data_IF_970623001887
#
_entry.id   IF_970623001887
#
_cell.length_a   1.000
_cell.length_b   1.000
_cell.length_c   1.000
_cell.angle_alpha   90.00
_cell.angle_beta   90.00
_cell.angle_gamma   90.00
#
_symmetry.space_group_name_H-M   'P 1'
#
loop_
_entity.id
_entity.type
_entity.pdbx_description
1 polymer ?
#
# COMPACT_ATOMS: atom_id res chain seq x y z
N UNK A 1 -15.17 3.90 0.19
CA UNK A 1 -16.09 2.69 0.37
C UNK A 1 -15.45 2.26 -1.13
N UNK A 2 -16.40 2.90 -2.18
CA UNK A 2 -15.93 1.79 -3.50
C UNK A 2 -14.62 1.84 -3.78
N UNK A 3 -13.38 2.39 -3.63
CA UNK A 3 -12.64 1.89 -4.20
C UNK A 3 -11.90 0.73 -3.26
N UNK A 4 -12.39 0.84 -2.06
CA UNK A 4 -12.10 -0.33 -1.53
C UNK A 4 -12.62 -1.91 -1.70
N UNK A 5 -14.00 -1.54 -1.50
CA UNK A 5 -14.44 -2.52 -2.32
C UNK A 5 -13.83 -3.63 -3.98
N UNK A 6 -13.74 -2.46 -4.98
CA UNK A 6 -12.85 -2.75 -6.01
C UNK A 6 -11.78 -3.33 -6.09
N UNK A 7 -11.20 -2.70 -5.07
CA UNK A 7 -9.62 -3.38 -4.90
C UNK A 7 -9.95 -5.09 -4.36
N UNK A 8 -11.16 -4.97 -3.47
CA UNK A 8 -11.00 -6.29 -3.22
C UNK A 8 -11.96 -7.41 -3.69
N UNK A 9 -12.03 -7.05 -4.95
CA UNK A 9 -12.50 -7.58 -5.80
C UNK A 9 -14.36 -7.97 -6.56
N UNK A 10 -14.75 -7.00 -5.41
CA UNK A 10 -16.28 -6.60 -5.10
C UNK A 10 -16.88 -5.42 -6.00
N UNK A 11 -17.81 -5.59 -6.83
CA UNK A 11 -18.64 -4.68 -7.68
C UNK A 11 -19.31 -4.27 -6.66
N UNK A 12 -19.47 -3.10 -6.51
CA UNK A 12 -20.28 -1.95 -5.53
C UNK A 12 -21.42 -1.07 -6.50
N UNK A 13 -23.02 -1.52 -5.79
CA UNK A 13 -23.58 -0.63 -7.05
C UNK A 13 -24.41 0.48 -5.58
N UNK A 14 -24.26 1.72 -6.34
CA UNK A 14 -24.75 2.76 -5.65
C UNK A 14 -26.28 3.07 -6.12
N UNK A 15 -27.17 3.45 -5.47
CA UNK A 15 -28.87 3.27 -6.11
C UNK A 15 -28.99 4.60 -4.43
N UNK A 16 -30.63 5.18 -5.12
CA UNK A 16 -31.33 5.91 -4.40
C UNK A 16 -32.45 4.68 -3.36
N UNK A 17 -31.94 5.05 -1.92
CA UNK A 17 -32.55 4.17 -1.64
C UNK A 17 -34.13 4.62 -0.73
N UNK A 18 -34.83 5.40 -0.93
CA UNK A 18 -35.75 6.16 -0.86
C UNK A 18 -37.01 5.54 -1.08
N UNK A 19 -36.94 4.74 -2.36
CA UNK A 19 -37.71 3.87 -2.98
C UNK A 19 -38.08 2.57 -2.99
N UNK A 20 -39.46 2.16 -2.85
CA UNK A 20 -39.44 0.95 -2.54
C UNK A 20 -38.86 -0.04 -3.04
N UNK A 21 -38.78 -1.02 -2.22
CA UNK A 21 -37.91 -2.09 -2.75
C UNK A 21 -36.34 -1.75 -3.45
N UNK A 22 -35.75 -0.72 -2.74
CA UNK A 22 -34.33 -0.12 -3.60
C UNK A 22 -33.19 -1.56 -4.29
N UNK A 23 -33.06 -2.39 -3.33
CA UNK A 23 -32.21 -3.66 -3.50
C UNK A 23 -32.47 -4.11 -4.46
N UNK A 24 -34.03 -4.62 -4.80
CA UNK A 24 -34.19 -5.22 -6.15
C UNK A 24 -34.66 -4.36 -7.60
N UNK A 25 -34.95 -3.55 -7.17
CA UNK A 25 -34.91 -2.35 -8.08
C UNK A 25 -33.50 -2.62 -9.09
N UNK A 26 -32.03 -2.26 -8.13
CA UNK A 26 -31.05 -2.51 -8.61
C UNK A 26 -30.62 -3.48 -9.09
N UNK A 27 -30.63 -4.53 -8.68
CA UNK A 27 -30.58 -6.15 -8.97
C UNK A 27 -31.44 -6.61 -10.61
N UNK A 28 -32.25 -6.31 -10.65
CA UNK A 28 -33.08 -6.53 -12.07
C UNK A 28 -33.18 -5.26 -12.82
N UNK A 29 -31.77 -4.12 -12.54
CA UNK A 29 -31.91 -3.01 -13.44
C UNK A 29 -33.39 -2.46 -13.55
N UNK A 30 -34.00 -2.46 -13.61
CA UNK A 30 -35.79 -1.84 -13.26
C UNK A 30 -34.81 0.16 -13.10
N UNK A 31 -33.83 0.37 -12.79
CA UNK A 31 -33.88 1.61 -11.74
C UNK A 31 -32.56 2.40 -12.32
N UNK A 32 -32.13 3.65 -12.54
CA UNK A 32 -31.19 4.04 -12.74
C UNK A 32 -30.08 4.21 -11.67
N UNK A 33 -29.36 3.52 -11.29
CA UNK A 33 -27.93 3.09 -10.06
C UNK A 33 -26.57 3.10 -11.15
N UNK A 34 -25.96 3.24 -10.66
CA UNK A 34 -24.03 3.71 -10.67
C UNK A 34 -23.33 2.21 -9.78
N UNK A 35 -22.98 1.91 -11.40
CA UNK A 35 -22.09 0.39 -10.85
C UNK A 35 -20.39 0.65 -11.12
N UNK A 36 -20.14 0.33 -10.05
CA UNK A 36 -18.44 0.39 -9.55
C UNK A 36 -18.02 -0.79 -10.03
N UNK A 37 -17.42 -1.32 -11.02
CA UNK A 37 -16.82 -2.37 -11.69
C UNK A 37 -15.63 -2.83 -10.32
N UNK A 38 -15.43 -4.43 -10.31
CA UNK A 38 -14.17 -4.99 -9.43
C UNK A 38 -13.20 -4.81 -10.87
N UNK A 39 -11.98 -4.83 -9.97
CA UNK A 39 -10.57 -4.84 -10.57
C UNK A 39 -10.29 -6.09 -11.36
N UNK A 40 -9.86 -6.33 -12.20
CA UNK A 40 -9.61 -8.01 -12.83
C UNK A 40 -9.11 -8.80 -11.96
N UNK A 41 -8.01 -7.83 -11.52
CA UNK A 41 -6.99 -8.71 -10.56
C UNK A 41 -7.34 -7.92 -9.30
N UNK A 42 -7.83 -8.36 -8.36
CA UNK A 42 -8.30 -8.11 -7.06
C UNK A 42 -6.83 -8.28 -6.28
N UNK A 43 -6.31 -7.40 -5.45
CA UNK A 43 -5.70 -6.95 -4.46
C UNK A 43 -5.91 -8.28 -3.38
N UNK A 44 -4.45 -8.72 -2.99
CA UNK A 44 -4.23 -9.65 -1.75
C UNK A 44 -5.20 -8.78 -0.34
N UNK A 45 -6.10 -9.35 0.42
CA UNK A 45 -6.79 -8.93 1.51
C UNK A 45 -5.55 -7.77 2.81
N UNK A 46 -3.97 -8.57 2.19
CA UNK A 46 -3.21 -7.83 2.61
C UNK A 46 -2.63 -6.58 2.37
N UNK A 47 -2.56 -6.81 0.88
CA UNK A 47 -2.02 -5.75 -0.04
C UNK A 47 -2.81 -4.50 0.55
N UNK A 48 -4.19 -4.79 0.07
CA UNK A 48 -5.78 -4.05 0.24
C UNK A 48 -5.36 -3.25 2.00
N UNK A 49 -4.93 -4.06 2.68
CA UNK A 49 -5.07 -3.37 3.89
C UNK A 49 -4.08 -3.05 4.51
N UNK A 50 -2.87 -2.82 3.95
CA UNK A 50 -1.49 -2.22 3.93
C UNK A 50 -1.41 -1.00 2.94
N UNK A 51 -2.40 -0.56 2.19
CA UNK A 51 -2.82 0.35 1.21
C UNK A 51 -3.61 1.07 1.64
N UNK A 52 -4.63 0.72 2.45
CA UNK A 52 -5.83 1.54 2.93
C UNK A 52 -5.54 2.21 4.46
N UNK A 53 -4.68 2.16 5.07
CA UNK A 53 -3.78 2.36 6.46
C UNK A 53 -3.91 4.33 5.96
N UNK A 54 -4.99 4.77 6.87
CA UNK A 54 -4.99 6.33 6.77
C UNK A 54 -4.00 7.06 7.61
N UNK A 55 -3.53 5.83 8.41
CA UNK A 55 -2.52 6.69 9.47
C UNK A 55 -1.13 5.87 9.48
N UNK A 56 -0.33 6.36 9.16
CA UNK A 56 0.95 5.54 8.70
C UNK A 56 1.99 6.33 9.41
N UNK A 57 2.75 5.83 10.43
CA UNK A 57 3.63 6.16 11.67
C UNK A 57 4.68 6.66 11.73
N UNK A 58 5.33 6.97 9.98
CA UNK A 58 6.64 7.26 9.46
C UNK A 58 6.98 6.73 8.12
N UNK A 59 8.17 6.94 8.06
CA UNK A 59 8.92 6.28 6.41
C UNK A 59 10.09 6.49 6.67
N UNK A 60 10.84 5.53 5.83
CA UNK A 60 12.03 5.39 5.13
C UNK A 60 12.59 6.01 3.54
N UNK A 61 14.06 6.70 3.77
CA UNK A 61 13.91 6.68 2.23
C UNK A 61 15.33 5.41 2.08
N UNK A 62 15.46 5.17 0.71
CA UNK A 62 16.14 4.08 0.37
C UNK A 62 17.11 4.51 -0.68
N UNK A 63 18.14 3.64 -1.10
CA UNK A 63 19.16 3.92 -1.92
C UNK A 63 18.31 3.26 -3.15
N UNK A 64 18.74 4.38 -4.32
CA UNK A 64 18.41 4.05 -5.83
C UNK A 64 17.99 2.79 -6.33
N UNK A 65 19.51 1.76 -5.81
CA UNK A 65 20.03 0.98 -6.97
C UNK A 65 18.74 -0.35 -6.10
N UNK A 66 18.09 -0.09 -4.84
CA UNK A 66 17.26 -0.89 -4.38
C UNK A 66 15.75 -0.88 -4.77
N UNK A 67 15.62 0.56 -4.71
CA UNK A 67 14.32 1.14 -5.51
C UNK A 67 13.84 0.44 -6.95
N UNK A 68 15.54 0.88 -7.65
CA UNK A 68 15.14 0.27 -8.80
C UNK A 68 14.86 -1.61 -8.93
N UNK A 69 15.30 -2.26 -7.73
CA UNK A 69 15.48 -3.59 -8.19
C UNK A 69 13.63 -4.05 -7.33
N UNK A 70 13.51 -2.61 -6.73
CA UNK A 70 11.99 -3.47 -6.03
C UNK A 70 10.95 -3.18 -6.93
N UNK A 71 11.06 -2.41 -8.01
CA UNK A 71 10.49 -2.24 -9.34
C UNK A 71 10.33 -3.48 -10.25
N UNK A 72 10.96 -4.59 -10.05
CA UNK A 72 11.11 -5.86 -10.80
C UNK A 72 11.00 -6.89 -9.74
N UNK A 73 11.14 -7.40 -9.20
CA UNK A 73 11.24 -8.29 -7.94
C UNK A 73 11.23 -7.50 -6.19
N UNK A 74 9.98 -8.06 -5.87
CA UNK A 74 10.45 -7.88 -3.96
C UNK A 74 11.41 -8.43 -3.47
N UNK A 75 12.28 -7.47 -3.18
CA UNK A 75 13.12 -7.57 -1.88
C UNK A 75 12.86 -7.53 -0.09
N UNK A 76 13.70 -7.97 0.24
CA UNK A 76 13.99 -7.56 1.45
C UNK A 76 14.30 -6.12 1.46
N UNK A 77 14.41 -5.01 2.55
CA UNK A 77 14.76 -4.07 3.04
C UNK A 77 15.73 -3.99 4.42
N UNK A 78 17.09 -4.11 3.95
CA UNK A 78 18.07 -4.18 4.97
C UNK A 78 18.52 -2.58 5.23
N UNK A 79 18.76 -2.64 6.80
CA UNK A 79 19.45 -1.54 7.54
C UNK A 79 20.52 -0.81 6.79
N UNK A 80 21.29 -1.02 5.97
CA UNK A 80 22.34 -0.78 5.45
C UNK A 80 21.81 0.31 3.97
N UNK A 81 20.89 -0.24 3.80
CA UNK A 81 20.05 0.40 2.35
C UNK A 81 19.08 1.43 2.75
N UNK A 82 19.24 1.68 3.58
CA UNK A 82 18.46 3.06 4.36
C UNK A 82 19.21 4.22 4.40
N UNK A 83 18.81 5.78 4.04
CA UNK A 83 19.35 7.01 3.78
C UNK A 83 19.43 7.34 5.25
N UNK A 84 17.44 7.85 5.60
CA UNK A 84 17.12 8.55 6.16
C UNK A 84 15.85 8.20 6.46
N UNK A 85 15.32 8.55 8.00
CA UNK A 85 14.37 7.99 8.82
C UNK A 85 13.26 9.18 9.12
N UNK A 86 11.84 9.42 8.81
CA UNK A 86 11.49 10.32 9.65
C UNK A 86 10.17 9.46 10.61
N UNK A 87 9.50 10.12 11.46
CA UNK A 87 8.16 10.04 12.12
C UNK A 87 8.64 9.05 13.29
N UNK A 88 8.15 8.50 13.75
CA UNK A 88 8.33 8.04 15.48
C UNK A 88 7.41 6.56 14.90
N UNK A 89 7.73 5.17 15.04
CA UNK A 89 6.97 4.25 14.53
C UNK A 89 7.61 2.93 15.74
N UNK A 90 6.76 1.96 16.35
CA UNK A 90 7.26 0.86 16.52
C UNK A 90 7.29 -0.47 15.91
N UNK A 91 8.05 -1.35 16.16
CA UNK A 91 8.03 -2.44 15.57
C UNK A 91 6.54 -3.21 15.34
N UNK A 92 6.05 -3.39 14.02
CA UNK A 92 5.06 -4.31 13.71
C UNK A 92 3.91 -2.56 13.10
N UNK A 93 4.62 -1.54 13.09
CA UNK A 93 3.79 -0.35 12.24
C UNK A 93 4.16 -0.51 11.20
N UNK A 94 3.01 0.39 10.10
CA UNK A 94 3.08 0.56 8.14
C UNK A 94 3.77 1.64 8.56
N UNK A 95 5.37 1.71 7.89
CA UNK A 95 5.87 2.90 7.06
C UNK A 95 5.57 2.96 5.81
N UNK A 96 6.27 4.35 5.19
CA UNK A 96 6.05 4.39 3.25
C UNK A 96 7.61 4.41 3.41
N UNK A 97 7.76 3.94 2.00
CA UNK A 97 9.40 3.83 1.32
C UNK A 97 9.41 4.90 0.52
N UNK A 98 10.23 5.83 0.74
CA UNK A 98 10.86 6.59 -0.80
C UNK A 98 11.50 5.87 -1.41
N UNK A 99 11.95 6.82 -2.40
CA UNK A 99 13.44 6.39 -3.55
C UNK A 99 13.77 8.06 -2.83
N UNK A 100 15.50 8.13 -3.76
CA UNK A 100 16.68 9.50 -3.37
C UNK A 100 15.66 10.80 -4.17
N UNK A 101 14.72 10.43 -4.63
CA UNK A 101 13.86 11.72 -4.95
C UNK A 101 12.44 11.89 -4.42
N UNK A 102 12.10 11.01 -3.70
CA UNK A 102 11.20 11.55 -2.38
C UNK A 102 9.83 11.14 -3.22
N UNK A 103 10.03 10.08 -4.17
CA UNK A 103 8.87 9.23 -4.28
C UNK A 103 8.49 8.27 -3.78
N UNK A 104 7.20 7.69 -3.12
CA UNK A 104 6.87 7.06 -2.66
C UNK A 104 6.49 5.43 -3.70
N UNK A 105 7.31 4.68 -3.42
CA UNK A 105 7.58 3.76 -4.28
C UNK A 105 6.84 1.99 -3.51
N UNK A 106 6.89 2.35 -2.21
CA UNK A 106 6.54 1.07 -1.28
C UNK A 106 5.55 1.28 0.25
N UNK A 107 5.40 0.38 0.50
CA UNK A 107 4.42 1.02 2.33
C UNK A 107 4.99 -0.99 2.74
N UNK A 108 5.28 -0.72 3.89
CA UNK A 108 5.44 -2.04 4.81
C UNK A 108 5.54 -2.15 5.95
N UNK A 109 5.46 -3.14 6.78
CA UNK A 109 5.11 -3.57 7.84
C UNK A 109 7.03 -3.66 8.42
N UNK A 110 7.30 -2.69 9.61
CA UNK A 110 8.66 -2.72 10.00
C UNK A 110 8.83 -3.79 11.21
N UNK A 111 9.90 -4.62 11.08
CA UNK A 111 10.85 -5.60 12.25
C UNK A 111 11.51 -4.74 13.35
N UNK A 112 11.01 -3.29 13.07
CA UNK A 112 12.42 -2.73 14.45
C UNK A 112 11.55 -1.38 14.29
N UNK A 113 11.31 -0.96 15.31
CA UNK A 113 11.18 0.98 15.81
C UNK A 113 11.99 1.90 15.25
N UNK A 114 11.97 3.26 15.20
CA UNK A 114 12.18 4.06 14.47
C UNK A 114 13.74 4.53 14.86
N UNK A 115 13.64 4.40 16.42
CA UNK A 115 15.05 4.58 17.12
C UNK A 115 15.78 3.08 17.23
N UNK A 116 15.94 2.01 16.59
CA UNK A 116 16.63 0.58 16.52
C UNK A 116 16.84 0.68 14.94
N UNK A 117 16.09 1.24 14.38
CA UNK A 117 16.55 1.57 12.56
C UNK A 117 17.09 2.12 12.60
N UNK A 118 17.28 3.56 13.59
CA UNK A 118 18.04 4.40 12.99
C UNK A 118 19.68 4.52 13.56
N UNK A 119 19.67 3.31 14.60
CA UNK A 119 20.90 2.56 15.19
C UNK A 119 21.67 1.82 14.09
N UNK A 120 21.00 0.76 13.50
CA UNK A 120 21.59 -0.12 12.81
C UNK A 120 21.55 0.80 11.38
N UNK A 121 20.68 1.88 10.29
CA UNK A 121 21.08 2.44 9.89
C UNK A 121 22.21 3.04 9.64
N UNK A 122 22.81 4.13 10.90
CA UNK A 122 24.09 4.68 11.32
C UNK A 122 25.72 3.50 11.29
N UNK A 123 25.14 2.88 11.70
CA UNK A 123 26.37 1.48 11.58
C UNK A 123 26.43 0.23 10.78
N UNK A 124 26.19 0.67 9.39
CA UNK A 124 26.11 -0.80 8.86
C UNK A 124 26.97 -1.78 8.69
N UNK A 125 27.80 -1.70 9.24
CA UNK A 125 29.36 -2.27 9.60
C UNK A 125 29.71 -2.98 10.47
N UNK A 126 28.61 -2.91 11.34
CA UNK A 126 28.29 -3.70 12.93
C UNK A 126 26.90 -4.18 12.70
N UNK A 127 27.31 -5.63 13.39
CA UNK A 127 26.22 -6.45 13.50
C UNK A 127 25.50 -5.85 13.83
N UNK A 128 24.02 -6.31 13.92
CA UNK A 128 22.46 -5.99 14.85
C UNK A 128 22.54 -6.44 16.18
N UNK A 129 23.11 -7.84 16.39
CA UNK A 129 22.67 -8.26 17.47
C UNK A 129 23.57 -7.54 18.42
N UNK A 130 25.08 -7.05 17.79
CA UNK A 130 26.11 -6.60 18.73
C UNK A 130 25.21 -4.96 18.95
N UNK A 131 24.64 -4.31 17.86
CA UNK A 131 24.09 -2.80 18.23
C UNK A 131 23.02 -3.28 19.10
N UNK A 132 22.41 -3.69 19.01
CA UNK A 132 20.62 -4.11 19.72
C UNK A 132 21.03 -5.01 21.07
N UNK A 133 21.88 -6.20 21.33
CA UNK A 133 22.05 -6.08 22.33
C UNK A 133 21.08 -7.80 22.53
N UNK A 134 20.35 -8.30 21.11
CA UNK A 134 19.62 -9.27 20.99
C UNK A 134 19.53 -9.67 19.79
N UNK A 135 19.25 -11.04 19.25
CA UNK A 135 19.84 -11.98 18.28
C UNK A 135 18.36 -11.46 16.76
N UNK A 136 18.84 -11.00 16.56
CA UNK A 136 18.27 -10.34 15.55
C UNK A 136 19.20 -9.85 13.50
N UNK A 137 17.94 -10.26 12.93
CA UNK A 137 19.37 -9.99 11.17
C UNK A 137 18.99 -8.54 10.98
N UNK A 138 19.30 -7.69 9.70
CA UNK A 138 19.29 -6.48 9.49
C UNK A 138 18.37 -6.32 8.68
N UNK A 139 17.01 -7.22 8.77
CA UNK A 139 16.06 -6.84 7.85
C UNK A 139 15.15 -5.33 8.34
N UNK A 140 15.02 -4.57 8.21
CA UNK A 140 14.25 -3.79 8.68
C UNK A 140 12.61 -4.20 8.28
N UNK A 141 12.31 -4.32 6.96
CA UNK A 141 11.07 -4.89 6.11
C UNK A 141 11.38 -5.73 5.40
N UNK A 142 10.27 -7.24 5.42
CA UNK A 142 10.57 -8.22 4.98
C UNK A 142 9.85 -8.01 3.49
N UNK A 143 10.62 -8.98 2.58
CA UNK A 143 9.36 -9.15 1.26
C UNK A 143 8.16 -9.29 1.48
N UNK A 144 7.90 -10.58 2.42
CA UNK A 144 6.46 -10.68 2.72
C UNK A 144 5.90 -9.78 3.22
N UNK A 145 5.97 -8.71 3.75
CA UNK A 145 5.64 -7.49 4.41
C UNK A 145 5.59 -5.82 3.71
N UNK A 146 6.28 -6.82 2.60
CA UNK A 146 6.23 -5.27 1.60
C UNK A 146 5.15 -5.32 0.56
N UNK A 147 4.93 -4.21 0.02
CA UNK A 147 3.85 -4.12 -0.98
C UNK A 147 4.80 -2.53 -2.05
N UNK A 148 4.96 -3.25 -3.40
CA UNK A 148 5.61 -2.28 -4.22
C UNK A 148 4.15 -1.37 -4.84
N UNK A 149 4.05 -0.44 -4.98
CA UNK A 149 3.47 0.59 -5.51
C UNK A 149 3.16 0.53 -7.03
N UNK A 150 2.98 -0.42 -7.69
CA UNK A 150 3.35 -0.27 -9.21
C UNK A 150 2.58 0.93 -9.60
N UNK A 151 3.31 1.79 -10.53
CA UNK A 151 2.54 3.07 -10.99
C UNK A 151 2.11 3.84 -10.61
N UNK A 152 2.81 5.14 -10.77
CA UNK A 152 3.14 6.11 -9.87
C UNK A 152 2.26 7.28 -10.52
N UNK A 153 1.50 6.52 -11.95
CA UNK A 153 0.60 7.14 -12.85
C UNK A 153 -0.89 7.11 -12.55
N UNK A 154 -1.32 5.65 -11.89
CA UNK A 154 -2.45 5.10 -11.84
C UNK A 154 -3.58 5.56 -10.72
N UNK A 155 -3.14 6.44 -9.61
CA UNK A 155 -3.54 6.82 -8.47
C UNK A 155 -4.54 7.99 -9.05
N UNK A 156 -3.81 8.97 -9.91
CA UNK A 156 -4.50 10.35 -10.04
C UNK A 156 -4.75 10.02 -11.61
N UNK A 157 -4.17 10.35 -12.84
CA UNK A 157 -4.51 10.15 -14.02
C UNK A 157 -5.69 9.36 -14.20
N UNK A 158 -5.88 9.80 -15.08
CA UNK A 158 -7.54 9.90 -15.51
C UNK A 158 -7.72 8.32 -15.40
N UNK A 159 -9.49 8.46 -15.07
CA UNK A 159 -10.29 7.12 -15.36
C UNK A 159 -9.79 6.73 -16.92
N UNK A 160 -9.64 5.35 -16.72
CA UNK A 160 -9.59 4.86 -18.19
C UNK A 160 -11.03 4.74 -18.63
N UNK A 161 -11.11 5.74 -19.73
CA UNK A 161 -12.17 5.73 -20.57
C UNK A 161 -12.80 3.96 -20.66
N UNK A 162 -12.29 3.25 -20.38
CA UNK A 162 -13.13 1.91 -19.95
C UNK A 162 -13.61 1.89 -18.48
N UNK A 163 -13.56 3.02 -17.35
CA UNK A 163 -14.26 2.92 -16.33
C UNK A 163 -15.53 3.74 -16.25
N UNK A 164 -15.66 3.88 -17.99
CA UNK A 164 -17.34 4.64 -17.61
C UNK A 164 -18.30 4.25 -17.00
N UNK A 165 -18.94 5.37 -16.18
CA UNK A 165 -20.14 5.11 -15.04
C UNK A 165 -20.99 4.96 -16.74
N UNK A 166 -21.31 3.57 -16.87
CA UNK A 166 -22.65 2.66 -17.24
C UNK A 166 -24.53 3.48 -16.59
N UNK A 167 -24.35 4.63 -17.09
CA UNK A 167 -25.51 5.32 -16.64
C UNK A 167 -26.84 4.59 -17.51
N UNK A 168 -27.81 3.60 -17.11
CA UNK A 168 -28.42 3.00 -17.65
C UNK A 168 -29.56 4.13 -17.91
N UNK A 169 -29.73 4.55 -19.16
CA UNK A 169 -30.89 5.79 -19.74
C UNK A 169 -31.57 4.64 -20.13
N UNK A 170 -33.04 4.35 -19.51
CA UNK A 170 -34.38 4.23 -20.18
C UNK A 170 -34.86 4.56 -21.48
#
# INVERSE_FOLDING_TARGET
AANMAQNAGCTTLIANGEHEAPVSSVLFNERPHTKCLAHTKPASAWATWLTDRLQIAGSIVIRDELANSLSHSPEHILHEDIISIQGQYLKGDVIHVYDEKGDEIARGMTNFSSEETMVLARHPEISPKELLGYQTGGTVISRENLIVLEDRHLLWDKPDQETMVEVAET
#
